data_IF_825281354763
#
_entry.id   IF_825281354763
#
_cell.length_a   1.000
_cell.length_b   1.000
_cell.length_c   1.000
_cell.angle_alpha   90.00
_cell.angle_beta   90.00
_cell.angle_gamma   90.00
#
_symmetry.space_group_name_H-M   'P 1'
#
loop_
_entity.id
_entity.type
_entity.pdbx_description
1 polymer ?
#
# COMPACT_ATOMS: atom_id res chain seq x y z
N UNK A 1 10.53 6.54 -10.45
CA UNK A 1 11.63 8.41 -9.99
C UNK A 1 12.75 8.14 -9.70
N UNK A 2 14.07 9.01 -10.33
CA UNK A 2 14.91 9.25 -10.20
C UNK A 2 15.68 9.49 -8.29
N UNK A 3 16.47 8.41 -7.39
CA UNK A 3 16.46 8.61 -5.97
C UNK A 3 17.42 10.14 -5.71
N UNK A 4 17.97 10.66 -6.89
CA UNK A 4 18.73 12.00 -6.48
C UNK A 4 17.56 13.31 -6.60
N UNK A 5 16.67 12.92 -7.56
CA UNK A 5 15.55 13.98 -7.71
C UNK A 5 14.66 14.05 -6.27
N UNK A 6 14.56 12.89 -5.56
CA UNK A 6 13.93 12.89 -4.00
C UNK A 6 14.80 13.33 -2.88
N UNK A 7 16.29 13.61 -3.05
CA UNK A 7 17.43 13.47 -2.07
C UNK A 7 17.29 14.89 -2.48
N UNK A 8 17.43 16.26 -3.40
CA UNK A 8 17.39 17.29 -3.87
C UNK A 8 16.20 17.73 -3.73
N UNK A 9 14.98 17.27 -4.23
CA UNK A 9 13.64 18.28 -3.25
C UNK A 9 13.77 18.20 -2.21
N UNK A 10 14.02 17.14 -1.06
CA UNK A 10 13.85 16.93 0.12
C UNK A 10 14.77 17.79 0.47
N UNK A 11 15.95 18.03 0.19
CA UNK A 11 17.40 19.15 0.77
C UNK A 11 16.85 20.91 0.30
N UNK A 12 15.67 20.64 -0.22
CA UNK A 12 15.39 22.55 -1.07
C UNK A 12 14.25 22.43 -0.36
N UNK A 13 13.31 21.47 0.11
CA UNK A 13 12.09 21.85 1.18
C UNK A 13 12.01 22.41 2.49
N UNK A 14 13.18 21.62 3.46
CA UNK A 14 12.98 21.60 4.76
C UNK A 14 14.43 21.28 5.25
N UNK A 15 14.95 22.33 6.18
CA UNK A 15 16.09 21.89 6.61
C UNK A 15 16.04 21.47 7.88
N UNK A 16 15.21 20.87 8.40
CA UNK A 16 14.89 19.64 9.14
C UNK A 16 16.17 18.34 8.92
N UNK A 17 16.19 17.68 10.10
CA UNK A 17 16.67 16.49 9.85
C UNK A 17 15.75 15.56 9.34
N UNK A 18 16.36 14.54 8.43
CA UNK A 18 15.48 13.27 8.30
C UNK A 18 15.72 12.07 9.35
N UNK A 19 14.73 11.60 9.86
CA UNK A 19 15.23 11.26 11.51
C UNK A 19 14.51 9.25 10.97
N UNK A 20 13.66 8.99 10.07
CA UNK A 20 13.71 8.25 9.87
C UNK A 20 13.13 7.63 8.17
N UNK A 21 13.47 6.89 7.32
CA UNK A 21 12.47 6.28 6.50
C UNK A 21 11.87 4.85 6.53
N UNK A 22 10.78 4.54 6.13
CA UNK A 22 9.86 3.48 6.60
C UNK A 22 9.59 3.11 4.67
N UNK A 23 10.08 1.83 4.56
CA UNK A 23 9.71 1.04 3.76
C UNK A 23 7.96 0.07 3.96
N UNK A 24 6.55 0.44 2.92
CA UNK A 24 5.82 0.00 3.09
C UNK A 24 5.50 -1.36 3.10
N UNK A 25 6.31 -2.04 2.21
CA UNK A 25 6.34 -3.34 1.78
C UNK A 25 7.13 -4.19 0.92
N UNK A 26 7.21 -4.97 1.09
CA UNK A 26 8.29 -5.68 0.23
C UNK A 26 8.91 -5.80 -1.39
N UNK A 27 7.74 -4.87 -2.19
CA UNK A 27 7.91 -4.59 -3.39
C UNK A 27 8.85 -3.80 -3.87
N UNK A 28 9.96 -4.61 -4.89
CA UNK A 28 11.04 -3.77 -5.28
C UNK A 28 11.35 -2.00 -5.23
N UNK A 29 10.48 -1.44 -6.12
CA UNK A 29 10.19 0.20 -6.56
C UNK A 29 10.12 0.74 -5.24
N UNK A 30 9.92 -0.37 -3.80
CA UNK A 30 10.32 0.56 -2.51
C UNK A 30 10.83 0.54 -1.44
N UNK A 31 12.09 -0.05 -1.78
CA UNK A 31 13.19 -0.50 -1.14
C UNK A 31 14.38 -0.40 -1.90
N UNK A 32 14.32 -0.83 -3.41
CA UNK A 32 15.77 -1.19 -4.18
C UNK A 32 16.36 0.02 -4.11
N UNK A 33 15.82 2.09 -4.31
CA UNK A 33 16.54 2.80 -3.80
C UNK A 33 17.51 3.28 -2.80
N UNK A 34 16.92 2.07 -1.57
CA UNK A 34 17.06 2.78 -0.16
C UNK A 34 18.75 2.96 0.33
N UNK A 35 19.39 2.40 -0.55
CA UNK A 35 21.54 2.40 -0.72
C UNK A 35 21.82 3.49 -0.90
N UNK A 36 20.98 3.90 -2.00
CA UNK A 36 21.37 5.39 -2.45
C UNK A 36 20.98 6.31 -1.75
N UNK A 37 19.46 6.47 -1.09
CA UNK A 37 19.24 7.44 -0.70
C UNK A 37 19.67 7.80 1.03
N UNK A 38 20.21 6.76 1.20
CA UNK A 38 20.63 6.59 2.88
C UNK A 38 22.29 6.61 2.85
N UNK A 39 22.65 6.98 1.83
CA UNK A 39 23.82 7.54 1.45
C UNK A 39 23.97 9.09 1.70
N UNK A 40 22.91 9.89 0.95
CA UNK A 40 22.69 10.96 1.43
C UNK A 40 22.11 11.46 2.51
N UNK A 41 21.95 10.16 3.39
CA UNK A 41 21.20 11.00 4.83
C UNK A 41 21.56 9.86 6.06
N UNK A 42 22.68 9.56 6.10
CA UNK A 42 23.46 8.27 6.73
C UNK A 42 22.92 8.24 8.07
N UNK A 43 22.44 9.37 8.90
CA UNK A 43 21.54 9.34 10.35
C UNK A 43 20.38 9.12 10.19
N UNK A 44 19.60 8.73 9.50
CA UNK A 44 18.39 8.28 9.38
C UNK A 44 18.38 7.01 9.60
N UNK A 45 17.23 6.41 10.36
CA UNK A 45 17.14 5.21 10.46
C UNK A 45 16.30 4.72 9.31
N UNK A 46 16.31 3.43 9.11
CA UNK A 46 15.56 3.08 7.93
C UNK A 46 14.80 1.50 8.61
N UNK A 47 13.04 1.83 8.53
CA UNK A 47 12.40 0.93 8.86
C UNK A 47 11.43 0.31 8.39
N UNK A 48 10.91 -0.94 8.31
CA UNK A 48 10.29 -1.28 7.78
C UNK A 48 9.39 -2.79 8.69
N UNK A 49 8.39 -3.15 8.37
CA UNK A 49 7.36 -4.31 9.65
C UNK A 49 8.78 -5.62 9.46
N UNK A 50 8.42 -6.43 10.31
CA UNK A 50 9.28 -7.54 10.78
C UNK A 50 9.18 -8.78 9.28
N UNK A 51 8.05 -8.62 8.58
CA UNK A 51 6.94 -9.20 7.85
C UNK A 51 7.98 -9.21 6.25
N UNK A 52 8.12 -7.35 6.47
CA UNK A 52 8.80 -6.68 5.25
C UNK A 52 9.46 -7.08 5.23
N UNK A 53 10.94 -6.98 6.68
CA UNK A 53 12.17 -6.90 6.07
C UNK A 53 12.22 -8.31 6.15
N UNK A 54 11.60 -9.54 6.35
CA UNK A 54 12.13 -11.18 5.86
C UNK A 54 11.72 -10.88 4.54
N UNK A 55 10.62 -10.52 3.19
CA UNK A 55 10.42 -10.63 2.22
C UNK A 55 11.37 -10.22 1.57
N UNK A 56 12.02 -8.56 2.33
CA UNK A 56 12.70 -8.14 1.00
C UNK A 56 14.43 -9.16 1.14
N UNK A 57 14.57 -9.42 2.47
CA UNK A 57 15.65 -10.27 2.88
C UNK A 57 15.63 -11.71 2.02
N UNK A 58 14.49 -12.49 1.84
CA UNK A 58 14.53 -13.86 0.44
C UNK A 58 14.42 -12.85 -0.51
N UNK A 59 14.21 -11.63 -1.19
CA UNK A 59 14.10 -11.85 -2.45
C UNK A 59 14.59 -10.54 -3.25
N UNK A 60 15.39 -9.83 -2.30
CA UNK A 60 16.76 -8.85 -2.58
C UNK A 60 17.19 -8.90 -3.71
N UNK A 61 18.20 -9.40 -4.35
CA UNK A 61 19.17 -9.67 -4.52
C UNK A 61 18.97 -10.83 -5.90
N UNK A 62 17.34 -11.22 -5.71
CA UNK A 62 17.08 -11.81 -7.62
C UNK A 62 16.24 -10.69 -7.93
N UNK A 63 15.48 -9.53 -7.53
CA UNK A 63 15.08 -8.52 -7.75
C UNK A 63 16.48 -7.74 -8.23
N UNK A 64 17.11 -7.14 -7.37
CA UNK A 64 18.37 -6.81 -7.75
C UNK A 64 18.73 -7.11 -9.19
N UNK A 65 18.84 -8.29 -9.17
CA UNK A 65 19.59 -8.61 -10.37
C UNK A 65 18.56 -8.28 -11.54
N UNK A 66 17.34 -8.92 -11.57
CA UNK A 66 16.22 -8.43 -12.54
C UNK A 66 16.09 -7.08 -12.90
N UNK A 67 16.00 -6.51 -12.26
CA UNK A 67 15.69 -5.04 -12.52
C UNK A 67 16.82 -4.13 -12.79
N UNK A 68 18.48 -4.64 -12.26
CA UNK A 68 19.63 -4.42 -12.67
C UNK A 68 19.90 -4.45 -14.60
N UNK A 69 19.02 -5.69 -15.07
CA UNK A 69 19.05 -6.11 -16.73
C UNK A 69 18.15 -5.19 -16.88
N UNK A 70 17.23 -4.97 -16.49
CA UNK A 70 16.05 -4.14 -17.46
C UNK A 70 16.58 -2.46 -17.24
N UNK A 71 16.88 -2.46 -16.44
CA UNK A 71 17.23 -0.81 -15.96
C UNK A 71 18.59 -0.35 -16.56
N UNK A 72 19.49 -1.01 -16.40
CA UNK A 72 21.33 -0.85 -16.25
C UNK A 72 21.62 -0.86 -15.22
N UNK A 73 22.52 -1.79 -15.02
CA UNK A 73 23.61 -2.12 -13.50
C UNK A 73 23.83 -0.87 -13.02
N UNK A 74 23.47 0.16 -13.51
CA UNK A 74 24.17 1.99 -12.71
C UNK A 74 23.33 2.03 -11.81
N UNK A 75 21.57 1.89 -12.36
CA UNK A 75 20.80 2.31 -11.70
C UNK A 75 20.03 1.94 -10.56
N UNK A 76 20.56 0.50 -10.13
CA UNK A 76 20.00 -0.31 -8.93
C UNK A 76 20.95 -0.40 -8.32
N UNK A 77 21.32 -0.53 -7.15
CA UNK A 77 22.44 -0.79 -6.42
C UNK A 77 22.65 -2.29 -6.26
N UNK A 78 24.00 -2.94 -6.65
CA UNK A 78 23.88 -4.21 -6.50
C UNK A 78 23.96 -5.07 -5.11
N UNK A 79 24.03 -4.15 -4.06
CA UNK A 79 23.22 -4.64 -2.52
C UNK A 79 22.26 -3.81 -1.90
N UNK A 80 21.04 -4.39 -1.69
CA UNK A 80 20.07 -3.36 -1.47
C UNK A 80 20.31 -2.75 -0.01
N UNK A 81 19.61 -1.67 0.42
CA UNK A 81 19.58 -1.72 2.20
C UNK A 81 18.23 -2.43 2.49
N UNK A 82 18.73 -3.09 3.77
CA UNK A 82 17.49 -4.20 4.60
C UNK A 82 17.21 -3.20 5.47
N UNK A 83 16.26 -2.74 5.50
CA UNK A 83 15.07 -1.74 6.61
C UNK A 83 15.53 -3.16 7.70
N UNK A 84 15.34 -1.90 9.17
CA UNK A 84 15.90 -2.20 10.66
C UNK A 84 14.32 -2.89 10.58
N UNK A 85 13.33 -3.93 11.13
CA UNK A 85 12.27 -4.27 11.88
C UNK A 85 11.94 -3.30 12.76
N UNK A 86 11.05 -2.67 13.13
CA UNK A 86 10.39 -2.42 14.24
C UNK A 86 9.33 -2.75 14.62
N UNK A 87 9.17 -2.44 15.99
CA UNK A 87 7.36 -3.46 16.76
C UNK A 87 7.06 -2.20 17.27
N UNK A 88 6.74 -1.06 16.76
CA UNK A 88 5.97 -0.19 17.14
C UNK A 88 4.71 0.17 16.63
N UNK A 89 3.40 0.21 16.94
CA UNK A 89 2.11 0.78 16.26
C UNK A 89 1.84 2.06 15.85
N UNK A 90 2.79 3.25 16.39
CA UNK A 90 2.71 4.28 15.96
C UNK A 90 4.03 4.90 16.69
N UNK A 91 4.60 6.15 16.10
CA UNK A 91 5.17 6.79 16.73
C UNK A 91 5.16 8.46 16.69
N UNK A 92 6.01 9.47 17.02
CA UNK A 92 5.74 10.81 17.34
C UNK A 92 7.12 12.01 17.18
N UNK A 93 6.83 12.37 16.00
CA UNK A 93 8.24 13.39 15.58
C UNK A 93 8.08 14.11 17.13
N UNK A 94 9.73 14.86 16.98
CA UNK A 94 10.50 15.50 18.60
C UNK A 94 9.92 17.03 18.25
N UNK A 95 8.99 17.24 19.77
CA UNK A 95 8.30 18.74 19.46
C UNK A 95 7.10 18.62 18.89
N UNK A 96 6.45 17.17 18.74
CA UNK A 96 5.07 16.85 17.83
C UNK A 96 4.41 16.03 18.75
N UNK A 97 4.66 16.01 20.16
CA UNK A 97 3.95 14.19 20.53
C UNK A 97 2.72 14.29 21.15
N UNK A 98 2.11 15.18 20.52
CA UNK A 98 0.98 15.64 21.02
C UNK A 98 -0.13 15.11 19.49
N UNK A 99 0.12 14.84 18.51
CA UNK A 99 0.07 14.32 17.16
C UNK A 99 0.78 12.98 16.80
N UNK A 100 0.63 11.94 17.51
CA UNK A 100 0.95 10.36 16.86
C UNK A 100 0.89 10.15 15.33
N UNK A 101 1.09 9.57 14.69
CA UNK A 101 1.36 9.14 13.64
C UNK A 101 1.63 7.17 13.79
N UNK A 102 0.00 7.12 13.55
CA UNK A 102 -0.51 5.35 14.01
C UNK A 102 -0.16 4.74 13.07
N UNK A 103 0.27 3.64 12.82
CA UNK A 103 0.57 2.31 11.95
C UNK A 103 -0.53 1.10 11.52
N UNK A 104 -0.66 0.95 10.55
CA UNK A 104 -1.74 0.23 10.41
C UNK A 104 -0.72 -1.11 9.84
N UNK A 105 -0.41 -2.25 9.75
CA UNK A 105 0.47 -3.23 9.69
C UNK A 105 -0.34 -4.32 9.48
N UNK A 106 0.36 -5.20 8.38
CA UNK A 106 0.27 -6.02 8.19
C UNK A 106 -1.40 -6.14 6.69
N UNK A 107 -1.61 -5.29 6.47
CA UNK A 107 -3.20 -5.35 5.68
C UNK A 107 -2.80 -5.95 4.07
N UNK A 108 -3.73 -5.97 3.68
CA UNK A 108 -4.03 -6.42 2.33
C UNK A 108 -3.87 -4.91 1.03
N UNK A 109 -3.15 -5.58 0.06
CA UNK A 109 -2.74 -4.58 -1.18
C UNK A 109 -3.43 -5.08 -2.54
N UNK A 110 -2.00 -4.57 -3.25
CA UNK A 110 -1.51 -4.77 -4.08
C UNK A 110 -0.86 -5.70 -4.48
N UNK A 111 0.06 -6.24 -2.85
CA UNK A 111 0.48 -7.23 -2.60
C UNK A 111 -0.31 -7.79 -1.00
N UNK A 112 0.83 -8.71 0.03
CA UNK A 112 0.44 -8.55 1.32
C UNK A 112 1.14 -7.93 2.15
N UNK A 113 1.15 -8.11 3.87
CA UNK A 113 1.75 -7.51 4.39
C UNK A 113 2.58 -5.68 4.39
N UNK A 114 1.64 -5.36 4.08
CA UNK A 114 1.53 -3.71 3.95
C UNK A 114 1.34 -3.00 5.07
N UNK A 115 2.34 -1.99 5.11
CA UNK A 115 2.07 -1.09 6.09
C UNK A 115 2.12 0.73 5.56
N UNK A 116 1.00 0.83 6.19
CA UNK A 116 -0.01 2.33 6.07
C UNK A 116 -0.24 3.16 6.99
N UNK A 117 -0.15 4.62 7.26
CA UNK A 117 -0.04 5.58 8.25
C UNK A 117 -1.03 5.96 8.17
N UNK A 118 -1.76 6.60 9.56
CA UNK A 118 -2.42 7.30 9.75
C UNK A 118 -1.97 8.55 10.44
N UNK A 119 -2.40 10.14 10.53
CA UNK A 119 -2.49 10.98 10.73
C UNK A 119 -3.61 11.61 11.55
N UNK A 120 -4.26 10.96 13.13
CA UNK A 120 -5.34 11.48 13.19
C UNK A 120 -5.45 13.23 13.13
N UNK A 121 -4.42 13.99 13.34
CA UNK A 121 -4.92 15.34 13.77
C UNK A 121 -5.44 16.03 12.54
N UNK A 122 -4.45 15.43 11.24
CA UNK A 122 -5.11 15.91 9.49
C UNK A 122 -5.95 15.07 9.12
N UNK A 123 -6.68 14.05 9.67
CA UNK A 123 -7.26 13.08 9.06
C UNK A 123 -6.70 12.21 7.89
N UNK A 124 -5.05 12.53 7.47
CA UNK A 124 -4.49 12.00 6.68
C UNK A 124 -3.50 10.53 6.56
N UNK A 125 -4.20 9.65 5.39
CA UNK A 125 -3.89 8.69 5.07
C UNK A 125 -2.46 8.63 4.23
N UNK A 126 -1.25 8.20 4.35
CA UNK A 126 -0.31 7.41 3.78
C UNK A 126 -0.30 6.16 3.43
N UNK A 127 -1.23 5.61 2.38
CA UNK A 127 -1.81 4.28 1.90
C UNK A 127 -0.70 3.43 1.54
N UNK A 128 0.22 3.89 0.97
CA UNK A 128 1.06 2.96 0.37
C UNK A 128 0.04 2.19 -0.59
N UNK A 129 0.57 0.83 -1.52
CA UNK A 129 -0.20 0.37 -2.74
C UNK A 129 -1.72 -0.19 -2.10
N UNK A 130 -2.17 0.03 -1.29
CA UNK A 130 -3.51 -0.13 -0.73
C UNK A 130 -4.19 1.34 -1.83
N UNK A 131 -4.15 1.92 -2.42
CA UNK A 131 -4.58 3.02 -2.94
C UNK A 131 -3.84 3.20 -3.79
N UNK A 132 -4.19 3.20 -5.24
CA UNK A 132 -3.42 3.90 -6.27
C UNK A 132 -4.52 4.74 -6.78
N UNK A 133 -3.48 6.03 -7.21
CA UNK A 133 -3.99 7.55 -7.91
C UNK A 133 -5.17 7.25 -8.84
N UNK A 134 -6.20 7.89 -9.17
CA UNK A 134 -7.35 7.47 -9.90
C UNK A 134 -6.68 7.91 -11.52
N UNK A 135 -5.97 8.30 -11.72
CA UNK A 135 -5.50 8.01 -13.14
C UNK A 135 -4.33 7.21 -13.93
N UNK A 136 -4.41 6.19 -13.03
CA UNK A 136 -3.67 4.91 -13.26
C UNK A 136 -4.27 3.39 -12.98
N UNK A 137 -3.61 2.64 -14.18
CA UNK A 137 -3.90 0.78 -13.35
C UNK A 137 -3.15 0.86 -11.85
N UNK A 138 -3.74 -0.28 -11.32
CA UNK A 138 -3.18 -0.89 -10.46
C UNK A 138 -2.33 -2.03 -10.61
N UNK A 139 -1.22 -2.46 -9.89
CA UNK A 139 -0.78 -4.08 -9.61
C UNK A 139 -1.76 -4.63 -9.20
N UNK A 140 -1.77 -5.71 -10.22
CA UNK A 140 -3.02 -6.93 -9.83
C UNK A 140 -2.19 -8.38 -9.70
N UNK A 141 -0.79 -8.70 -9.92
CA UNK A 141 -0.11 -9.52 -10.62
C UNK A 141 -0.62 -10.94 -9.04
N UNK A 142 0.24 -9.81 -8.03
CA UNK A 142 0.48 -10.66 -6.73
C UNK A 142 -1.31 -11.17 -6.49
N UNK A 143 -2.55 -10.65 -6.64
CA UNK A 143 -3.79 -11.36 -6.17
C UNK A 143 -4.26 -12.55 -6.54
N UNK A 144 -3.54 -13.87 -6.14
CA UNK A 144 -3.65 -15.03 -6.88
C UNK A 144 -4.56 -16.01 -6.27
N UNK A 145 -5.11 -15.36 -5.58
CA UNK A 145 -6.84 -15.93 -4.69
C UNK A 145 -7.42 -15.49 -4.62
N UNK A 146 -8.89 -15.41 -4.47
CA UNK A 146 -10.49 -14.40 -4.41
C UNK A 146 -9.86 -14.29 -2.69
N UNK A 147 -9.31 -14.56 -2.05
CA UNK A 147 -8.83 -13.99 -0.27
C UNK A 147 -7.80 -13.14 -0.60
N UNK A 148 -6.92 -12.89 -1.43
CA UNK A 148 -6.11 -11.69 -1.72
C UNK A 148 -6.50 -10.64 -1.82
N UNK A 149 -7.56 -11.28 -2.89
CA UNK A 149 -8.56 -10.03 -3.73
C UNK A 149 -9.54 -9.15 -2.74
N UNK A 150 -10.17 -10.05 -1.45
CA UNK A 150 -11.03 -9.75 -0.53
C UNK A 150 -10.58 -9.09 0.82
N UNK A 151 -9.39 -9.11 0.77
CA UNK A 151 -8.60 -8.55 1.89
C UNK A 151 -8.07 -7.11 1.28
N UNK A 152 -7.28 -7.14 0.05
CA UNK A 152 -7.48 -5.48 -0.23
C UNK A 152 -8.55 -4.78 -0.04
N UNK A 153 -10.30 -5.28 -0.80
CA UNK A 153 -11.14 -4.59 -0.30
C UNK A 153 -12.00 -3.98 0.34
N UNK A 154 -11.47 -5.26 1.61
CA UNK A 154 -11.82 -4.80 3.32
C UNK A 154 -10.65 -3.76 3.74
N UNK A 155 -9.45 -3.92 3.13
CA UNK A 155 -8.46 -3.06 3.30
C UNK A 155 -9.18 -1.49 2.77
N UNK A 156 -9.50 -1.49 1.93
CA UNK A 156 -10.13 -0.01 1.06
C UNK A 156 -11.65 0.44 1.94
N UNK A 157 -12.16 -0.57 2.25
CA UNK A 157 -13.53 -0.40 3.22
C UNK A 157 -13.13 0.32 4.03
N UNK A 158 -11.96 -0.08 5.09
CA UNK A 158 -11.98 0.27 6.22
C UNK A 158 -11.65 1.75 6.40
N UNK A 159 -10.14 2.38 4.95
CA UNK A 159 -9.58 3.25 4.86
C UNK A 159 -10.85 3.88 4.72
N UNK A 160 -11.84 3.70 3.54
CA UNK A 160 -12.92 4.39 3.42
C UNK A 160 -13.49 5.30 4.87
N UNK A 161 -14.03 4.13 5.62
CA UNK A 161 -15.06 3.89 7.00
C UNK A 161 -13.93 5.21 7.88
N UNK A 162 -13.30 5.08 7.94
CA UNK A 162 -12.12 6.48 8.58
C UNK A 162 -12.64 8.14 7.85
N UNK A 163 -13.07 8.31 6.88
CA UNK A 163 -13.36 9.12 6.24
C UNK A 163 -12.29 10.31 6.43
N UNK A 164 -11.07 9.72 5.32
CA UNK A 164 -10.02 10.66 5.43
C UNK A 164 -9.88 12.18 4.88
N UNK A 165 -9.56 13.44 5.62
CA UNK A 165 -9.95 14.47 4.76
C UNK A 165 -8.36 14.37 3.08
N UNK A 166 -7.61 13.56 3.27
CA UNK A 166 -6.39 13.21 2.42
C UNK A 166 -5.87 12.15 2.60
N UNK A 167 -5.91 11.48 1.01
CA UNK A 167 -5.10 9.92 1.17
C UNK A 167 -4.10 10.15 -0.09
N UNK A 168 -3.06 9.84 0.34
CA UNK A 168 -1.73 10.16 0.06
C UNK A 168 -1.31 8.88 -0.85
N UNK A 169 -1.87 8.33 -2.26
CA UNK A 169 -1.89 6.97 -2.98
C UNK A 169 -0.17 6.46 -2.58
N UNK A 170 0.35 4.84 -2.74
CA UNK A 170 1.56 4.90 -3.07
C UNK A 170 2.18 5.14 -4.39
N UNK A 171 0.77 5.04 -5.63
CA UNK A 171 1.55 5.04 -6.70
C UNK A 171 0.22 6.35 -7.28
N UNK A 172 0.64 7.56 -8.00
CA UNK A 172 0.66 8.61 -9.10
C UNK A 172 1.45 9.16 -9.96
N UNK A 173 0.13 9.50 -10.69
CA UNK A 173 0.89 10.35 -11.81
C UNK A 173 0.94 12.13 -11.41
N UNK A 174 0.17 12.49 -10.64
CA UNK A 174 0.68 13.42 -10.39
C UNK A 174 -0.02 13.71 -8.46
N UNK A 175 1.22 14.10 -7.95
CA UNK A 175 0.12 14.87 -6.29
C UNK A 175 -1.08 15.82 -6.05
N UNK A 176 -1.15 16.87 -7.03
CA UNK A 176 -1.83 18.03 -7.79
C UNK A 176 -3.14 17.58 -7.86
N UNK A 177 -3.47 15.98 -8.03
CA UNK A 177 -4.76 15.34 -8.01
C UNK A 177 -5.41 14.05 -7.14
N UNK A 178 -4.60 14.12 -5.85
CA UNK A 178 -5.26 13.46 -4.79
C UNK A 178 -6.26 13.48 -4.10
N UNK A 179 -7.89 12.62 -3.94
CA UNK A 179 -8.41 13.07 -3.25
C UNK A 179 -8.75 11.55 -2.59
N UNK A 180 -9.06 11.90 -1.60
CA UNK A 180 -9.30 10.89 -0.43
C UNK A 180 -10.50 9.59 -1.26
N UNK A 181 -11.71 10.18 -1.53
CA UNK A 181 -13.33 9.69 -2.28
C UNK A 181 -12.52 9.57 -3.27
N UNK A 182 -12.23 10.14 -4.61
CA UNK A 182 -11.79 9.60 -5.48
C UNK A 182 -10.67 8.35 -5.79
N UNK A 183 -9.67 8.59 -4.97
CA UNK A 183 -8.46 7.62 -5.41
C UNK A 183 -9.03 5.99 -4.54
N UNK A 184 -9.82 6.48 -3.49
CA UNK A 184 -10.05 5.16 -2.64
C UNK A 184 -11.21 4.73 -3.26
N UNK A 185 -12.31 4.92 -4.02
CA UNK A 185 -13.33 4.57 -4.86
C UNK A 185 -12.68 3.83 -6.03
N UNK A 186 -11.63 4.40 -6.92
CA UNK A 186 -11.24 4.12 -7.90
C UNK A 186 -10.47 2.88 -8.03
N UNK A 187 -9.79 2.94 -6.51
CA UNK A 187 -8.82 1.85 -6.38
C UNK A 187 -9.91 -0.01 -5.96
N UNK A 188 -11.16 1.07 -5.40
CA UNK A 188 -12.08 -0.19 -4.92
C UNK A 188 -12.75 -0.44 -6.19
N UNK A 189 -13.05 -0.27 -7.04
CA UNK A 189 -14.04 -0.18 -7.76
C UNK A 189 -12.96 -0.84 -9.11
N UNK A 190 -11.49 -0.64 -8.98
CA UNK A 190 -10.72 -1.56 -9.80
C UNK A 190 -10.26 -2.81 -9.67
N UNK A 191 -10.49 -3.13 -8.52
CA UNK A 191 -10.28 -4.50 -7.47
C UNK A 191 -11.51 -5.35 -7.59
N UNK A 192 -12.80 -4.49 -7.53
CA UNK A 192 -13.75 -5.42 -7.39
C UNK A 192 -14.39 -5.80 -9.21
N UNK A 193 -13.44 -5.27 -9.97
CA UNK A 193 -13.97 -4.94 -11.45
C UNK A 193 -13.24 -6.32 -11.41
N UNK A 194 -11.95 -6.57 -11.28
CA UNK A 194 -10.96 -7.48 -11.74
C UNK A 194 -11.77 -9.38 -11.17
N UNK A 195 -11.82 -8.99 -9.90
CA UNK A 195 -12.32 -9.73 -9.50
C UNK A 195 -13.38 -10.43 -10.10
N UNK A 196 -14.71 -9.97 -10.20
CA UNK A 196 -16.09 -10.20 -11.29
C UNK A 196 -15.59 -10.46 -12.44
N UNK A 197 -14.50 -9.98 -13.02
CA UNK A 197 -14.60 -9.85 -14.45
C UNK A 197 -13.57 -10.90 -15.18
N UNK A 198 -12.19 -10.47 -13.64
CA UNK A 198 -11.18 -11.67 -14.75
C UNK A 198 -10.61 -12.57 -13.93
N UNK A 199 -10.48 -12.47 -12.71
CA UNK A 199 -10.39 -13.57 -12.00
C UNK A 199 -11.33 -14.64 -11.68
N UNK A 200 -12.50 -14.13 -11.65
CA UNK A 200 -13.86 -15.09 -11.55
C UNK A 200 -14.09 -15.98 -12.84
N UNK A 201 -13.51 -15.87 -13.35
CA UNK A 201 -13.79 -16.75 -15.22
C UNK A 201 -12.38 -17.63 -15.41
N UNK A 202 -11.69 -17.47 -14.19
CA UNK A 202 -9.77 -18.41 -13.52
C UNK A 202 -9.36 -18.53 -14.29
N UNK A 203 -8.11 -19.18 -14.35
CA UNK A 203 -6.49 -18.79 -14.85
C UNK A 203 -7.02 -19.21 -16.46
N UNK A 204 -5.98 -18.58 -17.11
CA UNK A 204 -6.15 -19.19 -18.56
C UNK A 204 -7.55 -18.74 -19.63
N UNK A 205 -8.56 -18.96 -18.49
CA UNK A 205 -10.17 -18.09 -19.41
C UNK A 205 -9.59 -16.98 -20.53
N UNK A 206 -9.51 -16.10 -20.50
CA UNK A 206 -8.68 -14.94 -22.06
C UNK A 206 -7.38 -15.04 -21.83
N UNK A 207 -7.33 -14.53 -23.29
CA UNK A 207 -5.95 -14.27 -23.42
C UNK A 207 -5.45 -13.00 -22.74
N UNK A 208 -3.81 -12.91 -23.01
CA UNK A 208 -3.89 -11.50 -22.52
C UNK A 208 -4.30 -9.70 -23.07
N UNK A 209 -3.95 -10.46 -24.41
CA UNK A 209 -4.81 -9.28 -24.93
C UNK A 209 -6.64 -8.84 -24.59
N UNK A 210 -7.31 -9.80 -24.25
CA UNK A 210 -8.90 -9.50 -23.71
C UNK A 210 -8.78 -9.28 -22.66
N UNK A 211 -7.73 -9.74 -21.66
CA UNK A 211 -7.71 -9.39 -20.26
C UNK A 211 -7.42 -7.17 -20.31
N UNK A 212 -6.99 -7.09 -21.04
CA UNK A 212 -6.30 -5.54 -21.51
C UNK A 212 -7.18 -4.75 -22.31
N UNK A 213 -7.83 -5.18 -23.12
CA UNK A 213 -9.57 -4.81 -23.37
C UNK A 213 -10.32 -4.58 -22.45
N UNK A 214 -10.33 -5.72 -21.98
CA UNK A 214 -11.77 -6.08 -21.00
C UNK A 214 -11.57 -4.79 -20.02
N UNK A 215 -10.41 -4.51 -19.27
CA UNK A 215 -9.85 -3.30 -18.36
C UNK A 215 -9.25 -1.93 -18.57
N UNK A 216 -9.47 -1.44 -20.08
CA UNK A 216 -9.26 -0.50 -20.61
C UNK A 216 -10.69 -0.03 -20.88
N UNK A 217 -11.91 -0.97 -21.73
CA UNK A 217 -13.28 -0.74 -22.00
C UNK A 217 -13.96 -0.21 -20.34
N UNK A 218 -13.84 -0.88 -19.08
CA UNK A 218 -13.86 -0.22 -17.69
C UNK A 218 -13.24 0.88 -17.36
N UNK A 219 -12.28 1.15 -17.37
CA UNK A 219 -11.17 2.35 -17.03
C UNK A 219 -10.31 2.66 -18.28
N UNK A 220 -10.93 3.49 -19.38
CA UNK A 220 -10.80 4.08 -20.44
C UNK A 220 -9.56 5.20 -20.05
N UNK A 221 -8.48 5.28 -20.91
CA UNK A 221 -7.78 6.33 -20.98
C UNK A 221 -6.38 6.44 -19.91
N UNK A 222 -6.19 5.54 -19.23
CA UNK A 222 -5.28 5.11 -18.01
C UNK A 222 -4.24 4.94 -18.95
N UNK A 223 -3.50 4.62 -20.44
CA UNK A 223 -2.63 4.18 -20.58
C UNK A 223 -2.46 5.79 -21.71
N UNK A 224 -3.35 6.82 -22.02
CA UNK A 224 -3.14 7.54 -22.89
C UNK A 224 -2.07 8.65 -22.71
N UNK A 225 -1.21 8.43 -21.71
CA UNK A 225 -0.24 9.42 -20.92
C UNK A 225 1.22 9.21 -21.93
N UNK A 226 1.35 10.50 -22.00
CA UNK A 226 2.95 10.71 -22.41
C UNK A 226 4.03 11.36 -21.73
N UNK A 227 3.44 11.34 -20.47
CA UNK A 227 4.53 11.36 -19.28
C UNK A 227 4.86 10.40 -18.98
N UNK A 228 4.10 9.23 -18.52
CA UNK A 228 4.50 7.96 -18.09
C UNK A 228 4.33 6.72 -19.03
N UNK A 229 5.13 5.69 -19.10
CA UNK A 229 4.53 4.45 -19.18
C UNK A 229 3.82 3.48 -18.01
N UNK A 230 4.33 4.25 -17.06
CA UNK A 230 3.78 2.82 -15.71
C UNK A 230 2.54 2.39 -15.89
N UNK A 231 1.66 3.17 -16.05
CA UNK A 231 0.09 2.49 -16.51
C UNK A 231 -0.39 1.75 -17.04
N UNK A 232 0.56 1.79 -18.28
CA UNK A 232 0.52 0.94 -19.31
C UNK A 232 1.31 -0.15 -19.29
N UNK A 233 2.25 -0.37 -18.48
CA UNK A 233 3.18 -1.21 -17.60
C UNK A 233 2.35 -1.75 -17.01
N UNK A 234 1.66 -1.20 -16.08
CA UNK A 234 0.92 -2.40 -15.07
C UNK A 234 0.00 -3.07 -15.30
N UNK A 235 -0.63 -2.44 -16.30
CA UNK A 235 -2.16 -2.94 -17.35
C UNK A 235 -1.39 -4.73 -18.13
N UNK A 236 -0.26 -4.28 -18.62
CA UNK A 236 0.48 -5.30 -19.30
C UNK A 236 0.77 -6.15 -18.25
N UNK A 237 1.46 -6.31 -17.51
CA UNK A 237 1.79 -7.35 -16.69
C UNK A 237 0.51 -7.83 -16.09
N UNK A 238 -0.48 -7.35 -15.60
CA UNK A 238 -1.65 -7.54 -15.48
C UNK A 238 -2.39 -8.64 -16.50
N UNK A 239 -2.14 -8.07 -17.41
CA UNK A 239 -2.37 -9.00 -18.89
C UNK A 239 -2.07 -10.89 -18.98
N UNK A 240 -0.55 -10.19 -18.82
CA UNK A 240 0.09 -11.23 -19.19
C UNK A 240 0.21 -12.23 -17.87
N UNK A 241 -0.27 -12.00 -16.43
CA UNK A 241 0.04 -12.59 -15.63
C UNK A 241 -1.23 -13.97 -15.68
N UNK A 242 -2.53 -13.04 -15.79
CA UNK A 242 -3.73 -13.79 -15.92
C UNK A 242 -4.06 -14.55 -17.18
N UNK A 243 -3.60 -14.08 -18.30
CA UNK A 243 -3.65 -14.70 -19.84
C UNK A 243 -3.56 -16.10 -19.71
N UNK A 244 -4.33 -16.61 -20.54
CA UNK A 244 -3.21 -18.08 -21.24
C UNK A 244 -2.64 -17.68 -21.96
N UNK A 245 -1.19 -18.39 -21.52
CA UNK A 245 -0.15 -18.65 -22.34
C UNK A 245 0.78 -16.83 -22.22
N UNK A 246 0.87 -16.11 -21.19
CA UNK A 246 1.29 -14.50 -21.23
C UNK A 246 2.45 -15.30 -19.85
N UNK A 247 3.22 -14.26 -19.71
CA UNK A 247 3.95 -14.37 -19.01
C UNK A 247 3.88 -14.11 -17.19
N UNK A 248 3.87 -14.88 -16.64
CA UNK A 248 3.31 -14.85 -15.32
C UNK A 248 4.60 -14.46 -14.65
N UNK A 249 4.41 -13.59 -13.21
CA UNK A 249 5.38 -12.46 -12.21
C UNK A 249 5.73 -13.86 -11.60
N UNK A 250 6.92 -14.10 -11.33
CA UNK A 250 7.71 -14.62 -10.48
C UNK A 250 7.72 -14.27 -8.78
N UNK A 251 6.91 -15.02 -8.13
CA UNK A 251 6.70 -15.07 -6.73
C UNK A 251 7.81 -15.43 -5.63
N UNK A 252 8.49 -15.34 -4.81
CA UNK A 252 9.39 -15.34 -3.52
C UNK A 252 8.84 -15.88 -2.92
N UNK A 253 7.64 -15.94 -2.58
CA UNK A 253 6.68 -16.06 -1.49
C UNK A 253 5.49 -16.99 -1.82
N UNK A 254 5.49 -17.67 -0.97
CA UNK A 254 3.98 -18.07 -1.31
C UNK A 254 2.32 -17.41 -0.92
N UNK A 255 2.33 -16.40 -1.28
CA UNK A 255 0.85 -15.77 -1.52
C UNK A 255 0.22 -16.64 -1.30
N UNK A 256 -0.29 -17.73 -2.30
CA UNK A 256 -1.18 -18.65 -2.30
C UNK A 256 -2.02 -19.49 -0.79
N UNK A 257 -0.79 -19.55 0.13
CA UNK A 257 -0.70 -20.02 1.25
C UNK A 257 -0.41 -19.78 2.46
N UNK A 258 0.26 -18.01 2.56
CA UNK A 258 0.44 -17.45 3.51
C UNK A 258 -0.31 -17.52 4.74
N UNK A 259 -1.89 -17.48 4.23
CA UNK A 259 -3.21 -16.97 5.22
C UNK A 259 -3.95 -18.47 5.48
N UNK A 260 -3.54 -19.54 4.72
CA UNK A 260 -4.43 -20.52 5.12
C UNK A 260 -4.76 -21.09 6.87
N UNK A 261 -4.18 -20.07 7.56
CA UNK A 261 -4.67 -20.09 8.73
C UNK A 261 -5.60 -19.26 8.70
N UNK A 262 -6.80 -20.02 9.13
CA UNK A 262 -8.41 -19.24 9.34
C UNK A 262 -8.35 -18.46 10.55
N UNK A 263 -7.50 -18.83 11.34
CA UNK A 263 -7.57 -17.89 12.99
C UNK A 263 -6.91 -16.17 12.41
N UNK A 264 -5.84 -16.65 11.58
CA UNK A 264 -4.95 -15.35 10.84
C UNK A 264 -6.06 -14.17 10.70
N UNK A 265 -7.10 -14.80 9.91
CA UNK A 265 -7.71 -14.14 9.05
C UNK A 265 -8.96 -13.83 9.40
N UNK A 266 -9.62 -14.79 10.59
CA UNK A 266 -11.09 -14.42 11.56
C UNK A 266 -10.45 -13.04 12.62
N UNK A 267 -8.83 -12.97 12.83
CA UNK A 267 -8.59 -11.55 13.58
C UNK A 267 -8.64 -10.33 11.99
N UNK A 268 -8.24 -10.48 11.07
CA UNK A 268 -8.78 -9.69 10.04
C UNK A 268 -9.63 -8.89 9.54
N UNK A 269 -11.02 -9.73 9.81
CA UNK A 269 -12.26 -9.25 10.12
C UNK A 269 -12.26 -8.04 11.15
N UNK A 270 -11.87 -7.11 10.98
CA UNK A 270 -12.39 -6.27 11.70
C UNK A 270 -13.80 -6.17 11.92
N UNK A 271 -14.04 -6.81 13.14
CA UNK A 271 -15.37 -6.84 14.02
C UNK A 271 -16.04 -5.92 13.86
N UNK A 272 -16.33 -5.13 13.09
CA UNK A 272 -17.64 -3.89 13.46
C UNK A 272 -18.05 -4.27 14.66
N UNK A 273 -17.74 -4.37 15.80
CA UNK A 273 -18.45 -4.48 16.78
C UNK A 273 -18.99 -3.01 17.13
N UNK A 274 -20.18 -2.70 17.04
CA UNK A 274 -21.06 -1.58 17.03
C UNK A 274 -21.20 -1.51 18.42
N UNK A 275 -19.85 -0.78 19.22
CA UNK A 275 -20.31 -0.25 20.26
C UNK A 275 -19.12 0.97 19.80
N UNK A 276 -19.63 2.21 19.65
CA UNK A 276 -18.59 3.34 20.50
C UNK A 276 -17.21 3.45 20.68
N UNK A 277 -16.20 3.51 20.03
CA UNK A 277 -15.19 3.82 20.96
C UNK A 277 -14.99 5.46 20.14
N UNK A 278 -15.91 6.30 20.30
CA UNK A 278 -15.81 7.69 20.64
C UNK A 278 -15.86 8.63 21.58
N UNK A 279 -15.82 7.66 23.16
CA UNK A 279 -15.95 8.41 23.99
C UNK A 279 -15.21 8.04 25.02
N UNK A 280 -14.52 6.72 24.63
CA UNK A 280 -14.00 6.73 26.13
C UNK A 280 -12.00 7.40 26.34
N UNK A 281 -12.00 9.04 25.63
CA UNK A 281 -10.79 9.31 25.89
C UNK A 281 -11.18 10.95 26.56
N UNK A 282 -11.75 11.16 27.27
CA UNK A 282 -12.01 11.95 28.57
C UNK A 282 -11.28 11.90 29.28
N UNK A 283 -10.43 12.83 29.86
CA UNK A 283 -9.56 11.84 31.14
C UNK A 283 -10.41 12.39 32.30
N UNK A 284 -10.66 11.83 33.33
CA UNK A 284 -10.94 12.06 35.14
C UNK A 284 -11.04 13.38 35.43
N UNK A 285 -12.14 13.68 35.89
CA UNK A 285 -12.49 14.87 36.78
C UNK A 285 -13.90 14.70 37.36
N UNK A 286 -14.13 14.28 38.66
CA UNK A 286 -15.10 13.98 39.01
C UNK A 286 -16.32 15.04 39.24
N UNK A 287 -17.18 14.34 39.28
CA UNK A 287 -18.34 14.69 40.21
C UNK A 287 -19.69 13.72 40.16
N UNK A 288 -20.26 13.08 41.02
CA UNK A 288 -21.39 12.27 41.25
C UNK A 288 -22.30 13.22 41.02
N UNK A 289 -23.22 12.10 40.36
CA UNK A 289 -25.15 12.46 40.99
C UNK A 289 -25.67 11.90 39.77
N UNK A 290 -25.78 10.34 39.94
CA UNK A 290 -27.18 9.47 40.55
C UNK A 290 -28.66 10.34 39.70
N UNK A 291 -28.90 8.97 39.04
CA UNK A 291 -30.06 8.54 39.30
C UNK A 291 -31.17 8.43 37.85
N UNK A 292 -32.25 7.28 37.55
CA UNK A 292 -33.07 7.07 36.87
C UNK A 292 -32.94 6.89 35.31
N UNK A 293 -33.11 5.44 35.26
CA UNK A 293 -34.24 4.51 34.11
C UNK A 293 -35.46 5.14 34.45
N UNK A 294 -36.69 5.23 33.49
CA UNK A 294 -37.79 5.08 33.35
C UNK A 294 -38.48 5.19 32.06
N UNK A 295 -38.05 3.94 30.64
CA UNK A 295 -39.68 3.61 30.76
C UNK A 295 -40.46 4.17 29.60
N UNK A 296 -40.96 3.47 28.81
CA UNK A 296 -42.37 3.54 27.85
C UNK A 296 -42.53 4.42 27.02
N UNK A 297 -42.47 4.22 25.03
CA UNK A 297 -43.00 3.19 24.80
C UNK A 297 -42.14 2.83 23.38
#
# INVERSE_FOLDING_TARGET
>A
MNTYAVVYGLKNTTDKPLLAAFTTHNHPDHYLSGKTFLQHFPEAKHYATPETVQGIQNEALNKTEFWSAAYGPDIIAPVPAIPTAYNFSFFTLPGDEKCPIEILENVGGDTIDLSTFWIPSTKTRIAGDVVYGHQMHAWLADLLTPALTESWLTTLDFIGGLKPNLVIPGHALSADTFSAVTDVDHTRDYVSFFQKNVEAKGTDFYTPQEISNTIEDAFPGLTNLTSSTTSATLLNITSENFGRGGQRQVHYFDLTNMYNDTDILDGWRLQWCCHTLLDDLIPLGLYHADEWMDSVI
#
